data_IF_694715278236
#
_entry.id   IF_694715278236
#
_cell.length_a   1.000
_cell.length_b   1.000
_cell.length_c   1.000
_cell.angle_alpha   90.00
_cell.angle_beta   90.00
_cell.angle_gamma   90.00
#
_symmetry.space_group_name_H-M   'P 1'
#
loop_
_entity.id
_entity.type
_entity.pdbx_description
1 polymer ?
#
# COMPACT_ATOMS: atom_id res chain seq x y z
N UNK A 1 -8.66 -48.02 -20.87
CA UNK A 1 -8.27 -46.96 -20.23
C UNK A 1 -7.14 -46.55 -20.18
N UNK A 2 -7.72 -44.73 -21.08
CA UNK A 2 -6.14 -43.77 -21.14
C UNK A 2 -6.41 -43.22 -20.66
N UNK A 3 -5.24 -42.77 -19.16
CA UNK A 3 -4.40 -41.51 -19.11
C UNK A 3 -5.15 -40.58 -18.75
N UNK A 4 -5.93 -40.63 -17.11
CA UNK A 4 -6.25 -39.23 -16.60
C UNK A 4 -5.36 -38.81 -16.06
N UNK A 5 -3.91 -38.63 -16.26
CA UNK A 5 -2.91 -38.08 -15.32
C UNK A 5 -1.79 -36.95 -15.78
N UNK A 6 -2.14 -36.16 -16.42
CA UNK A 6 -1.60 -34.74 -17.00
C UNK A 6 -2.17 -33.20 -16.52
N UNK A 7 -3.37 -33.18 -16.10
CA UNK A 7 -3.49 -32.03 -15.64
C UNK A 7 -3.99 -31.85 -13.80
N UNK A 8 -3.47 -32.66 -13.37
CA UNK A 8 -3.46 -32.08 -11.72
C UNK A 8 -1.92 -31.01 -11.47
N UNK A 9 -0.85 -31.43 -12.12
CA UNK A 9 0.49 -30.66 -12.08
C UNK A 9 0.26 -29.39 -12.30
N UNK A 10 -0.83 -29.01 -13.31
CA UNK A 10 -0.67 -27.52 -13.99
C UNK A 10 -1.62 -26.83 -13.25
N UNK A 11 -2.60 -27.67 -12.47
CA UNK A 11 -3.81 -27.37 -11.53
C UNK A 11 -2.85 -26.54 -10.21
N UNK A 12 -2.37 -27.34 -9.59
CA UNK A 12 -1.76 -27.63 -8.62
C UNK A 12 -0.93 -26.19 -8.95
N UNK A 13 -0.33 -25.76 -10.07
CA UNK A 13 1.09 -24.76 -10.04
C UNK A 13 0.33 -23.47 -10.16
N UNK A 14 -0.99 -23.69 -10.88
CA UNK A 14 -1.98 -22.67 -10.74
C UNK A 14 -2.20 -21.80 -9.54
N UNK A 15 -2.69 -22.40 -8.64
CA UNK A 15 -3.18 -21.91 -7.41
C UNK A 15 -1.98 -21.64 -6.19
N UNK A 16 -0.85 -22.45 -6.05
CA UNK A 16 0.26 -21.81 -5.86
C UNK A 16 0.95 -20.49 -6.47
N UNK A 17 0.95 -19.98 -7.77
CA UNK A 17 1.10 -18.62 -8.36
C UNK A 17 0.16 -17.56 -7.87
N UNK A 18 -1.18 -17.96 -7.81
CA UNK A 18 -2.26 -17.38 -7.16
C UNK A 18 -2.01 -16.93 -5.93
N UNK A 19 -1.69 -17.63 -5.03
CA UNK A 19 -1.14 -17.29 -3.73
C UNK A 19 0.04 -16.38 -3.78
N UNK A 20 1.05 -16.60 -4.15
CA UNK A 20 1.94 -15.56 -4.40
C UNK A 20 1.78 -14.31 -4.41
N UNK A 21 1.16 -14.10 -5.94
CA UNK A 21 0.46 -12.77 -6.37
C UNK A 21 -0.43 -12.30 -5.00
N UNK A 22 -0.92 -13.12 -3.97
CA UNK A 22 -1.85 -12.09 -3.11
C UNK A 22 -0.72 -12.04 -1.85
N UNK A 23 0.48 -12.74 -1.56
CA UNK A 23 1.60 -12.20 -0.78
C UNK A 23 2.27 -11.39 -1.61
N UNK A 24 2.09 -11.38 -2.84
CA UNK A 24 3.26 -9.91 -3.35
C UNK A 24 2.64 -8.55 -2.68
N UNK A 25 1.22 -8.65 -3.49
CA UNK A 25 0.04 -7.82 -3.05
C UNK A 25 -0.34 -7.14 -1.65
N UNK A 26 -0.07 -8.34 -0.50
CA UNK A 26 0.00 -7.94 0.52
C UNK A 26 1.14 -7.13 1.32
N UNK A 27 2.50 -7.66 0.16
CA UNK A 27 3.92 -6.99 0.37
C UNK A 27 3.78 -5.39 0.37
N UNK A 28 2.85 -5.22 -1.19
CA UNK A 28 2.82 -3.65 -1.38
C UNK A 28 1.53 -2.88 -0.39
N UNK A 29 0.78 -3.44 0.12
CA UNK A 29 0.20 -3.06 0.75
C UNK A 29 0.78 -2.65 2.08
N UNK A 30 1.70 -3.61 2.61
CA UNK A 30 2.98 -2.97 3.53
C UNK A 30 4.53 -1.97 3.33
N UNK A 31 3.83 -1.61 2.01
CA UNK A 31 5.13 -0.46 1.52
C UNK A 31 6.56 -1.44 1.25
N UNK A 32 6.30 -2.59 0.54
CA UNK A 32 7.30 -3.16 -0.19
C UNK A 32 7.60 -2.92 -1.56
N UNK A 33 8.29 -1.95 -1.83
CA UNK A 33 9.16 -1.63 -3.41
C UNK A 33 9.15 -3.28 -4.11
N UNK A 34 10.08 -4.13 -3.39
CA UNK A 34 10.54 -5.24 -3.78
C UNK A 34 9.29 -6.04 -4.60
N UNK A 35 8.35 -5.86 -3.62
CA UNK A 35 7.06 -6.77 -4.01
C UNK A 35 6.09 -6.14 -4.67
N UNK A 36 6.20 -4.63 -5.51
CA UNK A 36 5.29 -3.72 -6.29
C UNK A 36 6.59 -4.38 -7.40
N UNK A 37 7.28 -4.23 -7.89
CA UNK A 37 8.50 -4.52 -9.03
C UNK A 37 8.20 -5.92 -9.21
N UNK A 38 8.14 -6.98 -8.43
CA UNK A 38 7.95 -8.69 -9.05
C UNK A 38 6.39 -8.42 -9.74
N UNK A 39 5.45 -7.43 -9.00
CA UNK A 39 4.07 -7.81 -10.03
C UNK A 39 3.82 -6.77 -10.91
N UNK A 40 4.91 -6.05 -11.19
CA UNK A 40 5.22 -5.15 -12.48
C UNK A 40 5.15 -6.17 -13.56
N UNK A 41 6.74 -6.96 -13.16
CA UNK A 41 7.33 -8.16 -13.83
C UNK A 41 5.97 -9.27 -14.48
N UNK A 42 5.41 -9.85 -13.26
CA UNK A 42 3.99 -10.48 -13.58
C UNK A 42 2.75 -10.35 -14.31
N UNK A 43 2.65 -8.93 -14.33
CA UNK A 43 1.01 -8.69 -14.94
C UNK A 43 2.22 -7.86 -16.69
N UNK A 44 3.07 -8.08 -17.07
CA UNK A 44 4.12 -7.21 -18.21
C UNK A 44 3.62 -8.08 -19.00
N UNK A 45 3.39 -7.21 -20.63
CA UNK A 45 3.63 -7.89 -21.85
C UNK A 45 5.02 -8.63 -22.39
N UNK A 46 6.27 -8.15 -21.57
CA UNK A 46 7.59 -8.27 -22.31
C UNK A 46 8.21 -9.29 -21.08
N UNK A 47 7.26 -10.29 -19.95
CA UNK A 47 7.67 -11.07 -19.20
C UNK A 47 8.85 -12.14 -19.46
N UNK A 48 10.01 -11.85 -18.87
CA UNK A 48 11.48 -12.72 -19.55
C UNK A 48 10.88 -14.39 -18.95
N UNK A 49 10.07 -14.45 -18.27
CA UNK A 49 9.84 -16.08 -17.84
C UNK A 49 8.65 -16.69 -18.57
N UNK A 50 8.92 -17.10 -19.50
CA UNK A 50 8.05 -17.72 -20.56
C UNK A 50 7.31 -18.64 -20.02
N UNK A 51 7.23 -19.67 -18.73
CA UNK A 51 6.95 -20.21 -18.07
C UNK A 51 6.03 -19.85 -17.21
N UNK A 52 5.89 -18.06 -17.63
CA UNK A 52 4.53 -17.42 -16.75
C UNK A 52 3.33 -17.42 -17.72
N UNK A 53 3.82 -17.42 -18.50
CA UNK A 53 2.54 -18.19 -19.94
C UNK A 53 1.70 -19.40 -19.86
N UNK A 54 2.64 -20.24 -19.81
CA UNK A 54 2.18 -21.77 -18.86
C UNK A 54 0.82 -22.05 -18.20
N UNK A 55 0.71 -20.67 -17.41
CA UNK A 55 -0.16 -20.70 -16.53
C UNK A 55 -1.30 -20.05 -16.41
N UNK A 56 -1.71 -19.63 -17.84
CA UNK A 56 -2.62 -19.00 -18.16
C UNK A 56 -3.30 -17.54 -17.28
N UNK A 57 -1.77 -16.61 -16.66
CA UNK A 57 -2.01 -15.70 -16.22
C UNK A 57 -2.03 -14.62 -17.52
N UNK A 58 -3.29 -14.12 -17.40
CA UNK A 58 -3.58 -13.11 -18.63
C UNK A 58 -2.70 -11.76 -18.14
N UNK A 59 -2.23 -11.48 -19.22
CA UNK A 59 -1.19 -10.14 -19.13
C UNK A 59 -1.82 -9.21 -19.22
N UNK A 60 -1.74 -7.89 -17.99
CA UNK A 60 -2.79 -6.68 -18.02
C UNK A 60 -1.66 -5.81 -17.93
N UNK A 61 -1.47 -4.60 -19.31
CA UNK A 61 -0.31 -3.56 -19.25
C UNK A 61 -0.83 -2.92 -18.32
N UNK A 62 -1.88 -2.13 -18.33
CA UNK A 62 -2.47 -1.05 -17.51
C UNK A 62 -2.21 -1.90 -15.87
N UNK A 63 -2.60 -2.44 -15.48
CA UNK A 63 -2.22 -3.17 -14.04
C UNK A 63 -0.43 -3.23 -14.04
N UNK A 64 0.63 -3.48 -14.42
CA UNK A 64 1.64 -3.34 -15.05
C UNK A 64 2.02 -2.13 -14.84
N UNK A 65 1.79 -1.34 -15.57
CA UNK A 65 1.70 0.27 -15.08
C UNK A 65 1.42 0.88 -14.24
N UNK A 66 0.22 0.57 -13.16
CA UNK A 66 -0.18 0.84 -11.96
C UNK A 66 0.77 0.26 -10.81
N UNK A 67 1.21 -0.73 -11.09
CA UNK A 67 2.72 -1.50 -10.11
C UNK A 67 3.78 0.14 -10.23
N UNK A 68 3.92 -0.45 -11.04
CA UNK A 68 5.62 -0.22 -12.00
C UNK A 68 5.28 1.72 -11.01
N UNK A 69 4.08 2.50 -11.34
CA UNK A 69 4.29 3.88 -10.56
C UNK A 69 4.13 3.85 -8.94
N UNK A 70 3.34 3.26 -8.76
CA UNK A 70 3.71 2.50 -7.35
C UNK A 70 4.89 2.06 -6.57
N UNK A 71 5.41 1.58 -7.11
CA UNK A 71 7.03 0.91 -7.72
C UNK A 71 7.83 1.81 -6.81
N UNK A 72 8.01 2.64 -8.27
CA UNK A 72 8.95 4.28 -8.33
C UNK A 72 8.68 5.05 -6.89
N UNK A 73 7.03 4.99 -6.68
CA UNK A 73 6.76 5.62 -5.50
C UNK A 73 7.56 5.27 -4.33
N UNK A 74 7.12 4.28 -3.91
CA UNK A 74 7.62 3.79 -2.99
C UNK A 74 9.15 3.59 -2.69
N UNK A 75 9.73 3.16 -4.24
CA UNK A 75 11.36 3.35 -3.97
C UNK A 75 12.17 4.73 -3.40
N UNK A 76 11.49 5.67 -4.50
CA UNK A 76 11.54 7.00 -3.99
C UNK A 76 11.46 7.63 -2.26
N UNK A 77 10.58 7.41 -2.25
CA UNK A 77 10.25 7.55 -0.74
C UNK A 77 10.32 6.90 0.35
N UNK A 78 10.99 5.53 -0.28
CA UNK A 78 11.10 4.85 0.97
C UNK A 78 11.90 5.19 2.46
N UNK A 79 12.46 6.04 2.51
CA UNK A 79 12.67 6.91 4.10
C UNK A 79 11.57 7.37 4.68
N UNK A 80 10.28 7.54 4.30
CA UNK A 80 9.14 8.07 4.90
C UNK A 80 8.27 7.04 5.06
N UNK A 81 8.48 5.62 4.65
CA UNK A 81 8.25 4.05 4.51
C UNK A 81 6.70 3.84 4.71
N UNK A 82 6.31 4.83 3.60
CA UNK A 82 5.32 4.53 3.16
C UNK A 82 4.64 3.75 2.80
N UNK A 83 2.74 3.41 3.21
CA UNK A 83 1.96 2.35 3.04
C UNK A 83 0.99 2.81 2.21
N UNK A 84 0.49 1.48 1.66
CA UNK A 84 -0.21 1.63 0.42
C UNK A 84 -1.95 0.93 1.06
N UNK A 85 -2.63 1.61 2.25
CA UNK A 85 -3.90 0.40 2.43
C UNK A 85 -4.66 0.62 1.12
N UNK A 86 -5.15 1.61 0.51
CA UNK A 86 -5.66 1.63 -0.85
C UNK A 86 -5.62 0.85 -2.18
N UNK A 87 -4.47 -0.10 -1.63
CA UNK A 87 -4.04 -0.98 -3.41
C UNK A 87 -5.17 -1.40 -3.89
N UNK A 88 -6.04 -2.13 -3.02
CA UNK A 88 -7.55 -2.58 -4.03
C UNK A 88 -8.74 -1.61 -4.43
N UNK A 89 -8.27 -0.57 -4.06
CA UNK A 89 -9.02 0.44 -4.75
C UNK A 89 -8.37 1.14 -5.95
N UNK A 90 -6.54 0.72 -6.09
CA UNK A 90 -5.78 0.89 -6.99
C UNK A 90 -6.16 0.00 -7.80
N UNK A 91 -5.20 -1.06 -7.62
CA UNK A 91 -5.26 -2.03 -8.53
C UNK A 91 -5.85 -3.74 -7.44
N UNK A 92 -6.96 -3.99 -7.67
CA UNK A 92 -7.45 -5.29 -7.48
C UNK A 92 -7.53 -5.75 -8.03
N UNK A 93 -6.91 -7.29 -7.35
CA UNK A 93 -6.63 -8.56 -7.70
C UNK A 93 -7.48 -8.83 -9.27
N UNK A 94 -7.21 -9.71 -9.87
CA UNK A 94 -7.85 -10.70 -11.58
C UNK A 94 -8.98 -11.43 -10.43
N UNK A 95 -10.01 -11.67 -10.83
CA UNK A 95 -10.75 -11.05 -11.97
C UNK A 95 -11.28 -9.41 -11.82
N UNK A 96 -11.18 -9.04 -10.71
CA UNK A 96 -11.72 -7.54 -10.98
C UNK A 96 -10.85 -6.38 -11.69
N UNK A 97 -12.15 -5.87 -12.20
CA UNK A 97 -11.35 -4.60 -13.40
C UNK A 97 -11.21 -3.62 -12.77
N UNK A 98 -9.95 -2.97 -13.38
CA UNK A 98 -9.43 -1.55 -12.84
C UNK A 98 -10.34 -0.77 -13.02
N UNK A 99 -10.15 -0.30 -11.70
CA UNK A 99 -10.82 1.13 -11.56
C UNK A 99 -10.30 2.63 -11.86
N UNK A 100 -11.02 3.36 -12.01
CA UNK A 100 -10.54 4.89 -12.08
C UNK A 100 -9.66 5.06 -11.21
N UNK A 101 -8.50 5.46 -11.58
CA UNK A 101 -7.08 6.32 -11.11
C UNK A 101 -6.70 7.42 -10.90
N UNK A 102 -6.44 8.34 -10.24
CA UNK A 102 -5.54 9.31 -10.57
C UNK A 102 -4.15 9.31 -10.55
N UNK A 103 -3.39 8.24 -10.43
CA UNK A 103 -1.81 7.94 -10.53
C UNK A 103 -1.67 8.20 -8.45
N UNK A 104 -2.13 8.63 -7.89
CA UNK A 104 -1.51 8.59 -6.80
C UNK A 104 -1.57 7.67 -5.45
N UNK A 105 -1.45 7.08 -4.61
CA UNK A 105 -1.82 6.83 -3.82
C UNK A 105 -2.01 7.60 -2.45
N UNK A 106 -3.16 7.05 -1.15
CA UNK A 106 -3.31 7.76 -0.25
C UNK A 106 -2.53 8.36 0.32
N UNK A 107 -1.49 7.63 0.62
CA UNK A 107 -0.30 8.39 1.62
C UNK A 107 0.23 9.31 0.92
N UNK A 108 0.45 9.53 -0.55
CA UNK A 108 1.13 10.52 -1.56
C UNK A 108 -0.01 11.64 -1.40
N UNK A 109 -1.05 11.67 -1.51
CA UNK A 109 -2.30 12.34 -1.33
C UNK A 109 -1.91 13.59 -0.23
N UNK A 110 -2.13 12.67 1.07
CA UNK A 110 -1.70 13.20 2.98
C UNK A 110 0.01 13.65 2.25
N UNK A 111 0.86 13.45 2.21
CA UNK A 111 2.08 13.78 2.21
C UNK A 111 2.09 15.11 1.34
N UNK A 112 1.71 15.41 -0.01
CA UNK A 112 1.81 16.44 -0.70
C UNK A 112 1.06 17.28 -0.95
N UNK A 113 -0.46 17.05 -0.20
CA UNK A 113 -1.03 17.33 -0.38
C UNK A 113 -1.34 19.12 0.49
N UNK A 114 -2.35 19.51 0.54
CA UNK A 114 -2.63 20.80 1.37
C UNK A 114 -2.77 20.20 2.60
N UNK A 115 -2.02 21.11 3.69
CA UNK A 115 -1.61 21.50 5.09
C UNK A 115 -3.43 21.23 5.80
N UNK A 116 -3.41 19.99 6.80
CA UNK A 116 -4.92 20.32 7.40
C UNK A 116 -5.44 21.42 7.64
N UNK A 117 -6.55 21.75 7.69
CA UNK A 117 -7.03 23.21 8.53
C UNK A 117 -6.55 22.97 9.53
N UNK A 118 -6.34 24.28 10.22
CA UNK A 118 -5.91 24.52 11.69
C UNK A 118 -6.99 24.08 12.56
N UNK A 119 -6.76 23.31 13.33
CA UNK A 119 -7.92 23.73 14.74
C UNK A 119 -8.00 25.16 15.22
N UNK A 120 -9.60 24.53 15.56
CA UNK A 120 -10.33 25.84 16.13
C UNK A 120 -9.31 26.40 17.69
N UNK A 121 -9.25 27.19 18.52
CA UNK A 121 -8.34 27.58 19.59
C UNK A 121 -8.75 27.48 20.52
N UNK A 122 -10.58 27.50 20.53
CA UNK A 122 -11.85 26.18 21.16
C UNK A 122 -11.34 25.00 21.88
N UNK A 123 -11.15 24.18 20.39
CA UNK A 123 -10.89 22.62 20.55
C UNK A 123 -9.42 22.43 21.48
N UNK A 124 -8.31 23.33 20.71
CA UNK A 124 -6.81 23.20 21.41
C UNK A 124 -6.59 23.90 22.57
N UNK A 125 -7.65 25.10 23.03
CA UNK A 125 -7.85 25.07 24.92
C UNK A 125 -8.46 24.08 25.79
N UNK A 126 -9.77 23.32 24.83
CA UNK A 126 -10.34 22.32 25.62
C UNK A 126 -9.54 21.13 25.86
N UNK A 127 -8.54 20.38 24.64
CA UNK A 127 -7.42 19.54 24.70
C UNK A 127 -6.68 19.44 25.79
N UNK A 128 -6.29 21.02 26.04
CA UNK A 128 -4.89 21.24 26.64
C UNK A 128 -4.95 21.44 28.33
N UNK A 129 -6.40 21.88 28.31
CA UNK A 129 -6.60 21.70 29.69
C UNK A 129 -7.15 20.25 30.08
N UNK A 130 -7.71 19.63 29.32
CA UNK A 130 -8.08 18.27 29.70
C UNK A 130 -6.78 17.35 30.02
N UNK A 131 -5.50 17.39 29.38
CA UNK A 131 -4.48 16.91 29.38
C UNK A 131 -3.66 17.50 30.46
N UNK A 132 -4.10 18.89 31.25
CA UNK A 132 -3.78 19.82 32.60
C UNK A 132 -2.36 20.09 31.73
N UNK A 133 -2.27 21.04 30.59
CA UNK A 133 -1.29 21.97 30.61
C UNK A 133 -1.47 23.13 29.62
N UNK A 134 -1.00 24.31 29.75
CA UNK A 134 -1.00 25.36 28.80
C UNK A 134 -1.09 25.06 27.73
N UNK A 135 -1.68 26.06 26.44
CA UNK A 135 -1.70 26.01 25.26
C UNK A 135 -0.71 26.59 24.26
N UNK A 136 -0.33 28.13 25.35
CA UNK A 136 0.64 28.72 24.44
C UNK A 136 2.53 27.92 24.98
N UNK A 137 1.98 27.56 26.02
CA UNK A 137 4.04 27.28 26.56
C UNK A 137 4.08 25.68 26.67
N UNK A 138 2.88 25.14 27.24
CA UNK A 138 3.25 23.50 27.30
C UNK A 138 3.60 23.21 28.78
N UNK A 139 2.93 24.00 29.54
CA UNK A 139 3.38 23.99 31.10
C UNK A 139 2.20 23.20 31.59
N UNK A 140 2.59 22.62 32.60
CA UNK A 140 1.17 22.42 33.72
C UNK A 140 0.62 23.07 34.43
N UNK A 141 -0.90 23.37 34.16
CA UNK A 141 -1.88 24.59 34.53
C UNK A 141 -1.97 24.92 36.04
N UNK A 142 -1.33 23.84 36.82
CA UNK A 142 -0.87 24.10 38.52
C UNK A 142 0.33 24.92 38.79
N UNK A 143 0.78 23.98 38.32
CA UNK A 143 2.90 24.41 38.72
C UNK A 143 3.57 24.90 38.07
N UNK A 144 3.09 25.67 36.61
CA UNK A 144 3.55 26.14 36.01
C UNK A 144 5.12 25.61 35.28
N UNK A 145 5.21 24.50 35.55
CA UNK A 145 5.93 23.43 35.82
C UNK A 145 6.36 22.89 34.29
N UNK A 146 7.20 21.98 33.50
CA UNK A 146 7.51 21.09 32.88
C UNK A 146 6.74 19.82 33.51
N UNK A 147 5.67 19.24 32.53
CA UNK A 147 4.39 17.81 33.38
C UNK A 147 5.51 17.02 33.15
N UNK A 148 5.50 16.31 34.21
CA UNK A 148 6.56 14.69 34.42
C UNK A 148 5.66 13.75 33.42
N UNK A 149 6.31 13.12 32.28
CA UNK A 149 5.99 12.60 31.14
C UNK A 149 5.65 11.09 32.11
N UNK A 150 4.43 10.41 32.24
CA UNK A 150 4.23 9.33 32.92
C UNK A 150 4.83 7.93 31.68
N UNK A 151 5.64 7.63 32.41
CA UNK A 151 6.10 6.92 31.47
C UNK A 151 5.33 4.94 31.52
#
# INVERSE_FOLDING_TARGET
MRGCFRNVGTSIRKKEYQKAIAVFHQGVKNGSSLSANVLVGVFSNNRKEKYLDSLNLQEDPERARRYETIWKYLAYKDYLQPKVPDLDEIVPLPPAPLPDWDGKIAFQRWFEGEAPPKPSEALMFKLANQAGVRVDNGLDLQTDLPKAVKK
#
